data_IF_026613691361
#
_entry.id   IF_026613691361
#
_cell.length_a   1.000
_cell.length_b   1.000
_cell.length_c   1.000
_cell.angle_alpha   90.00
_cell.angle_beta   90.00
_cell.angle_gamma   90.00
#
_symmetry.space_group_name_H-M   'P 1'
#
loop_
_entity.id
_entity.type
_entity.pdbx_description
1 polymer ?
#
# COMPACT_ATOMS: atom_id res chain seq x y z
N UNK A 1 -16.65 3.37 9.26
CA UNK A 1 -15.84 4.38 8.33
C UNK A 1 -15.56 4.39 6.88
N UNK A 2 -14.38 3.77 7.27
CA UNK A 2 -13.63 3.91 5.14
C UNK A 2 -14.04 2.67 4.40
N UNK A 3 -15.08 1.87 4.58
CA UNK A 3 -15.11 0.64 4.36
C UNK A 3 -15.14 0.22 3.04
N UNK A 4 -16.34 1.60 2.85
CA UNK A 4 -16.80 1.44 1.35
C UNK A 4 -15.72 2.06 0.21
N UNK A 5 -14.61 3.08 0.64
CA UNK A 5 -13.51 3.69 0.03
C UNK A 5 -13.01 2.36 -0.05
N UNK A 6 -12.25 1.76 0.80
CA UNK A 6 -11.42 0.36 0.82
C UNK A 6 -12.60 -0.89 -0.32
N UNK A 7 -13.35 -1.24 -0.26
CA UNK A 7 -14.02 -1.88 -1.04
C UNK A 7 -14.54 -1.39 -2.67
N UNK A 8 -14.41 -0.31 -2.96
CA UNK A 8 -14.25 0.50 -3.87
C UNK A 8 -12.89 0.21 -4.53
N UNK A 9 -11.77 0.48 -3.28
CA UNK A 9 -10.37 0.76 -4.25
C UNK A 9 -9.62 -0.73 -4.47
N UNK A 10 -10.99 -1.68 -3.68
CA UNK A 10 -10.29 -3.09 -3.41
C UNK A 10 -10.85 -3.52 -5.12
N UNK A 11 -11.89 -3.08 -5.60
CA UNK A 11 -12.88 -3.60 -6.81
C UNK A 11 -12.09 -3.11 -8.09
N UNK A 12 -11.20 -1.94 -7.85
CA UNK A 12 -10.63 -1.22 -8.86
C UNK A 12 -9.35 -1.83 -9.30
N UNK A 13 -8.34 -2.13 -7.91
CA UNK A 13 -7.23 -3.18 -8.37
C UNK A 13 -7.77 -4.19 -9.47
N UNK A 14 -8.98 -5.04 -8.68
CA UNK A 14 -9.44 -6.07 -9.40
C UNK A 14 -9.90 -5.89 -10.95
N UNK A 15 -10.32 -4.95 -11.30
CA UNK A 15 -10.36 -4.10 -12.18
C UNK A 15 -9.62 -4.43 -13.13
N UNK A 16 -8.38 -3.60 -12.89
CA UNK A 16 -7.40 -3.34 -13.36
C UNK A 16 -6.84 -4.48 -13.87
N UNK A 17 -6.54 -5.71 -13.04
CA UNK A 17 -5.72 -6.72 -13.17
C UNK A 17 -6.66 -7.93 -14.34
N UNK A 18 -7.68 -7.55 -14.10
CA UNK A 18 -9.17 -8.53 -14.76
C UNK A 18 -8.73 -8.02 -16.24
N UNK A 19 -8.55 -6.48 -16.11
CA UNK A 19 -8.42 -5.93 -17.60
C UNK A 19 -6.83 -5.68 -18.68
N UNK A 20 -5.85 -6.42 -17.78
CA UNK A 20 -4.24 -6.72 -18.00
C UNK A 20 -4.30 -7.16 -19.28
N UNK A 21 -3.80 -6.65 -20.61
CA UNK A 21 -3.28 -7.55 -21.21
C UNK A 21 -1.91 -6.72 -21.81
N UNK A 22 -1.23 -7.60 -21.99
CA UNK A 22 0.06 -6.99 -23.05
C UNK A 22 -0.01 -6.14 -24.20
N UNK A 23 0.58 -5.09 -23.90
CA UNK A 23 0.27 -4.16 -24.97
C UNK A 23 -0.41 -2.73 -24.82
N UNK A 24 -1.28 -3.14 -23.83
CA UNK A 24 -1.50 -1.52 -23.29
C UNK A 24 -1.01 -1.09 -22.85
N UNK A 25 -1.47 0.15 -22.73
CA UNK A 25 -0.87 1.19 -22.38
C UNK A 25 -0.63 1.76 -20.38
N UNK A 26 0.00 2.00 -20.04
CA UNK A 26 -0.25 2.62 -18.24
C UNK A 26 -1.73 3.31 -18.21
N UNK A 27 -1.88 4.33 -19.53
CA UNK A 27 -3.25 5.25 -18.80
C UNK A 27 -4.04 4.52 -19.49
N UNK A 28 -4.31 3.83 -20.28
CA UNK A 28 -5.44 2.69 -20.68
C UNK A 28 -5.92 1.70 -19.40
N UNK A 29 -4.67 1.31 -18.79
CA UNK A 29 -4.63 0.37 -17.67
C UNK A 29 -5.72 1.04 -16.29
N UNK A 30 -4.97 2.54 -15.91
CA UNK A 30 -5.28 3.05 -15.04
C UNK A 30 -6.88 3.50 -15.49
N UNK A 31 -7.39 4.45 -16.69
CA UNK A 31 -8.52 4.34 -16.80
C UNK A 31 -9.64 3.45 -16.64
N UNK A 32 -9.25 2.40 -16.52
CA UNK A 32 -10.32 0.94 -16.08
C UNK A 32 -10.05 1.45 -14.36
N UNK A 33 -9.17 1.67 -14.30
CA UNK A 33 -9.13 1.89 -12.38
C UNK A 33 -10.37 2.38 -12.08
N UNK A 34 -10.14 4.07 -12.57
CA UNK A 34 -10.28 5.00 -12.45
C UNK A 34 -12.17 5.07 -12.59
N UNK A 35 -12.27 4.75 -13.81
CA UNK A 35 -13.96 4.11 -14.35
C UNK A 35 -14.52 3.17 -13.44
N UNK A 36 -13.80 2.43 -12.68
CA UNK A 36 -14.75 1.21 -11.56
C UNK A 36 -14.47 2.33 -10.13
N UNK A 37 -13.84 3.49 -9.63
CA UNK A 37 -13.98 4.23 -8.68
C UNK A 37 -15.31 4.81 -8.89
N UNK A 38 -15.06 5.49 -10.04
CA UNK A 38 -16.27 6.65 -10.25
C UNK A 38 -17.87 5.97 -10.24
N UNK A 39 -17.86 4.69 -10.51
CA UNK A 39 -18.99 3.55 -10.96
C UNK A 39 -20.03 3.69 -9.38
N UNK A 40 -18.79 3.12 -8.33
CA UNK A 40 -19.02 2.99 -7.14
C UNK A 40 -19.09 4.16 -5.78
N UNK A 41 -18.16 5.25 -6.12
CA UNK A 41 -18.26 6.31 -5.34
C UNK A 41 -18.82 7.18 -5.59
N UNK A 42 -19.18 7.72 -6.93
CA UNK A 42 -19.43 9.36 -7.47
C UNK A 42 -18.71 9.77 -7.28
N UNK A 43 -18.65 10.73 -6.51
CA UNK A 43 -18.19 11.62 -5.96
C UNK A 43 -17.27 11.62 -5.07
N UNK A 44 -15.78 11.75 -5.39
CA UNK A 44 -14.68 12.04 -4.18
C UNK A 44 -13.86 12.27 -4.56
N UNK A 45 -12.44 12.70 -3.71
CA UNK A 45 -11.07 13.28 -4.04
C UNK A 45 -10.29 11.88 -4.01
N UNK A 46 -9.07 11.64 -4.91
CA UNK A 46 -7.91 10.96 -4.95
C UNK A 46 -6.62 11.55 -4.76
N UNK A 47 -5.83 11.17 -4.11
CA UNK A 47 -3.78 11.37 -4.02
C UNK A 47 -3.50 10.02 -4.66
N UNK A 48 -2.41 9.40 -5.48
CA UNK A 48 -2.30 8.21 -5.81
C UNK A 48 -0.73 8.60 -6.40
N UNK A 49 0.00 7.15 -6.06
CA UNK A 49 1.06 7.02 -7.23
C UNK A 49 0.61 5.75 -7.68
N UNK A 50 1.27 5.86 -8.74
CA UNK A 50 1.23 4.78 -9.88
C UNK A 50 2.05 4.67 -11.04
N UNK A 51 2.85 3.71 -10.37
CA UNK A 51 4.93 3.64 -10.86
C UNK A 51 5.03 2.34 -11.63
N UNK A 52 5.05 2.48 -13.25
CA UNK A 52 5.30 0.76 -13.46
C UNK A 52 6.80 1.18 -13.60
N UNK A 53 7.58 -0.50 -13.92
CA UNK A 53 8.74 -1.08 -14.65
C UNK A 53 9.78 -0.01 -13.72
N UNK A 54 11.07 0.46 -13.99
CA UNK A 54 12.13 1.17 -13.73
C UNK A 54 11.84 2.13 -12.54
N UNK A 55 10.73 3.03 -13.18
CA UNK A 55 10.38 4.13 -12.48
C UNK A 55 9.67 3.25 -10.90
N UNK A 56 9.34 2.26 -10.70
CA UNK A 56 9.46 2.05 -9.21
C UNK A 56 10.20 2.08 -8.77
N UNK A 57 11.55 2.25 -9.04
CA UNK A 57 13.19 2.59 -7.77
C UNK A 57 12.72 3.96 -7.36
N UNK A 58 11.82 5.15 -7.98
CA UNK A 58 11.21 5.95 -7.23
C UNK A 58 10.18 5.55 -6.03
N UNK A 59 10.38 6.12 -5.48
CA UNK A 59 8.90 6.25 -3.87
C UNK A 59 7.62 6.90 -4.29
N UNK A 60 7.50 8.25 -5.18
CA UNK A 60 6.25 8.55 -5.39
C UNK A 60 6.67 8.80 -6.57
N UNK A 61 5.26 8.79 -7.96
CA UNK A 61 5.13 9.14 -9.12
C UNK A 61 4.01 8.63 -9.97
N UNK A 62 3.91 9.51 -10.82
CA UNK A 62 3.11 8.70 -11.80
C UNK A 62 3.59 8.48 -13.50
N UNK A 63 4.04 7.39 -13.56
CA UNK A 63 4.14 6.35 -14.68
C UNK A 63 3.53 6.89 -15.85
N UNK A 64 3.39 7.68 -17.37
CA UNK A 64 2.45 7.83 -18.39
C UNK A 64 2.68 7.47 -19.35
N UNK A 65 1.96 6.53 -20.41
CA UNK A 65 2.08 6.29 -21.29
C UNK A 65 3.33 4.92 -21.58
N UNK A 66 3.15 4.32 -20.65
CA UNK A 66 4.38 3.30 -20.76
C UNK A 66 3.55 1.85 -20.91
N UNK A 67 4.60 0.94 -21.20
CA UNK A 67 3.96 -0.05 -22.04
C UNK A 67 4.78 -1.08 -21.37
N UNK A 68 3.44 -1.79 -20.22
CA UNK A 68 4.01 -3.21 -19.81
C UNK A 68 5.09 -4.05 -19.86
N UNK A 69 6.39 -4.77 -19.56
CA UNK A 69 6.45 -5.80 -20.20
C UNK A 69 6.86 -6.61 -19.05
N UNK A 70 7.24 -8.12 -19.60
CA UNK A 70 7.55 -9.53 -18.84
C UNK A 70 8.43 -9.17 -17.50
N UNK A 71 7.99 -9.12 -16.74
CA UNK A 71 8.88 -8.64 -15.24
C UNK A 71 9.34 -7.67 -14.86
N UNK A 72 8.32 -6.50 -15.11
CA UNK A 72 7.94 -5.48 -14.75
C UNK A 72 7.15 -5.82 -13.44
N UNK A 73 7.57 -4.43 -12.21
CA UNK A 73 6.44 -4.17 -11.40
C UNK A 73 5.77 -3.24 -11.52
N UNK A 74 4.57 -2.99 -10.89
CA UNK A 74 3.89 -1.76 -10.77
C UNK A 74 3.83 -1.51 -8.94
N UNK A 75 3.99 -0.37 -8.64
CA UNK A 75 3.52 0.14 -7.51
C UNK A 75 2.41 1.33 -7.75
N UNK A 76 0.75 0.76 -7.01
CA UNK A 76 0.13 1.07 -7.14
C UNK A 76 -0.88 1.97 -5.82
N UNK A 77 -0.36 2.97 -5.27
CA UNK A 77 -0.93 3.60 -3.69
C UNK A 77 -1.59 4.41 -4.25
N UNK A 78 -2.98 4.16 -3.55
CA UNK A 78 -4.59 4.76 -3.78
C UNK A 78 -4.83 5.72 -2.32
N UNK A 79 -4.90 6.36 -2.02
CA UNK A 79 -5.62 7.69 -0.95
C UNK A 79 -7.14 7.89 -1.72
N UNK A 80 -7.76 7.49 -0.95
CA UNK A 80 -9.04 8.09 -1.62
C UNK A 80 -10.54 8.42 -0.63
N UNK A 81 -10.05 9.82 -0.41
CA UNK A 81 -11.54 10.11 0.46
C UNK A 81 -12.72 10.53 -0.16
N UNK A 82 -13.74 9.91 0.92
CA UNK A 82 -15.28 9.85 0.65
C UNK A 82 -16.15 10.11 1.84
N UNK A 83 -17.15 10.86 2.00
CA UNK A 83 -17.72 11.24 3.21
C UNK A 83 -16.45 11.77 4.70
N UNK A 84 -16.46 12.25 4.04
CA UNK A 84 -14.85 13.06 4.75
C UNK A 84 -14.14 12.60 5.56
N UNK A 85 -13.18 11.18 5.33
CA UNK A 85 -12.42 10.37 5.45
C UNK A 85 -12.14 9.96 4.38
N UNK A 86 -10.34 9.82 4.53
CA UNK A 86 -9.69 9.26 3.54
C UNK A 86 -9.28 7.60 4.12
N UNK A 87 -9.24 6.44 3.22
CA UNK A 87 -8.63 5.56 3.16
C UNK A 87 -7.18 5.70 2.42
N UNK A 88 -6.09 4.75 2.36
CA UNK A 88 -4.74 4.73 1.85
C UNK A 88 -4.66 3.53 2.09
N UNK A 89 -4.15 2.89 0.87
CA UNK A 89 -3.45 1.56 0.06
C UNK A 89 -2.69 1.14 -0.55
N UNK A 90 -2.06 0.79 -0.26
CA UNK A 90 -0.90 0.15 -1.62
C UNK A 90 -0.75 -1.20 -2.04
N UNK A 91 -1.10 -1.31 -2.98
CA UNK A 91 -0.52 -2.87 -3.89
C UNK A 91 0.60 -2.96 -4.89
N UNK A 92 1.56 -3.20 -4.59
CA UNK A 92 1.99 -3.79 -6.19
C UNK A 92 1.82 -5.38 -7.16
N UNK A 93 1.85 -5.03 -8.21
CA UNK A 93 1.84 -6.07 -9.12
C UNK A 93 2.76 -6.70 -9.93
N UNK A 94 2.65 -7.35 -10.51
CA UNK A 94 4.00 -8.60 -11.55
C UNK A 94 3.26 -8.69 -12.42
N UNK A 95 4.35 -7.95 -13.43
CA UNK A 95 4.18 -8.42 -15.13
C UNK A 95 4.35 -9.83 -15.37
N UNK A 96 3.75 -10.97 -15.90
CA UNK A 96 4.10 -12.27 -15.59
C UNK A 96 4.42 -13.02 -14.51
N UNK A 97 5.07 -13.76 -14.39
CA UNK A 97 5.44 -14.61 -13.12
C UNK A 97 6.29 -14.28 -12.35
N UNK A 98 6.23 -13.90 -11.12
CA UNK A 98 7.40 -13.27 -10.56
C UNK A 98 8.43 -14.20 -10.52
N UNK A 99 9.69 -13.33 -10.71
CA UNK A 99 10.93 -13.88 -10.24
C UNK A 99 11.56 -14.34 -8.85
N UNK A 100 12.25 -15.58 -8.48
CA UNK A 100 12.54 -15.97 -6.65
C UNK A 100 12.85 -14.37 -6.23
N UNK A 101 13.99 -13.48 -6.38
CA UNK A 101 13.99 -12.15 -6.07
C UNK A 101 13.05 -11.62 -5.37
N UNK A 102 11.65 -11.67 -6.58
CA UNK A 102 10.77 -10.17 -6.31
C UNK A 102 9.93 -11.42 -5.31
N UNK A 103 9.68 -12.54 -5.35
CA UNK A 103 9.22 -13.20 -4.26
C UNK A 103 9.51 -13.10 -2.71
N UNK A 104 11.09 -13.03 -2.70
CA UNK A 104 11.83 -13.24 -1.32
C UNK A 104 11.38 -11.41 -0.78
N UNK A 105 11.44 -10.00 -2.04
CA UNK A 105 11.27 -9.16 -1.60
C UNK A 105 10.24 -8.77 -0.75
N UNK A 106 9.09 -10.02 -1.85
CA UNK A 106 7.43 -9.24 -1.36
C UNK A 106 6.94 -9.89 0.42
N UNK A 107 8.16 -11.24 0.18
CA UNK A 107 7.36 -11.99 1.85
C UNK A 107 7.98 -11.04 2.61
N UNK A 108 9.68 -10.48 2.63
CA UNK A 108 10.07 -9.48 3.33
C UNK A 108 9.41 -8.25 3.65
N UNK A 109 8.81 -7.36 3.07
CA UNK A 109 7.92 -6.68 2.98
C UNK A 109 6.52 -6.88 3.51
N UNK A 110 5.89 -7.89 2.95
CA UNK A 110 4.88 -8.89 4.13
C UNK A 110 5.02 -8.92 5.48
N UNK A 111 6.15 -9.70 5.78
CA UNK A 111 6.30 -9.87 7.22
C UNK A 111 6.54 -8.27 8.04
N UNK A 112 7.35 -7.45 7.42
CA UNK A 112 7.39 -5.90 7.88
C UNK A 112 6.33 -4.97 8.31
N UNK A 113 4.73 -5.30 7.59
CA UNK A 113 3.89 -4.94 7.62
C UNK A 113 3.18 -5.75 8.67
N UNK A 114 3.51 -6.66 8.87
CA UNK A 114 3.13 -7.72 10.14
C UNK A 114 3.55 -7.45 11.24
N UNK A 115 4.56 -6.87 11.65
CA UNK A 115 5.75 -7.14 12.49
C UNK A 115 5.23 -5.15 13.40
N UNK A 116 5.04 -4.61 12.49
CA UNK A 116 3.96 -2.82 12.27
C UNK A 116 2.92 -3.47 12.77
N UNK A 117 2.13 -4.30 12.51
CA UNK A 117 0.79 -4.20 12.91
C UNK A 117 0.79 -5.17 14.15
N UNK A 118 1.84 -5.96 15.01
CA UNK A 118 1.67 -6.14 16.16
C UNK A 118 2.25 -5.21 17.14
N UNK A 119 2.99 -4.32 16.47
CA UNK A 119 3.34 -3.29 17.55
C UNK A 119 2.43 -2.05 17.69
N UNK A 120 1.62 -1.72 16.89
CA UNK A 120 0.30 -1.53 16.63
C UNK A 120 -0.69 -0.99 18.23
N UNK A 121 -0.68 -1.31 18.89
CA UNK A 121 -1.24 -1.56 20.54
C UNK A 121 -1.84 -0.26 21.46
N UNK A 122 -2.55 -0.52 22.07
CA UNK A 122 -3.39 0.34 23.33
C UNK A 122 -1.81 0.48 23.92
N UNK A 123 -1.73 2.10 24.09
CA UNK A 123 -0.35 2.36 24.70
C UNK A 123 0.83 2.29 24.49
N UNK A 124 0.77 1.96 22.79
CA UNK A 124 2.16 2.21 22.41
C UNK A 124 2.39 3.57 21.85
N UNK A 125 3.58 3.25 21.00
CA UNK A 125 4.40 4.76 20.23
C UNK A 125 4.69 4.72 19.09
N UNK A 126 4.58 5.72 18.45
CA UNK A 126 4.25 5.90 16.95
C UNK A 126 5.77 5.28 16.57
N UNK A 127 7.08 5.34 17.09
CA UNK A 127 8.22 5.18 16.84
C UNK A 127 8.76 3.03 17.27
N UNK A 128 7.75 2.92 17.99
CA UNK A 128 7.46 1.21 18.71
C UNK A 128 7.07 0.48 16.71
N UNK A 129 6.24 1.10 16.09
CA UNK A 129 5.71 0.42 15.01
C UNK A 129 7.28 0.37 14.20
N UNK A 130 7.41 2.04 13.94
CA UNK A 130 9.02 2.03 12.78
C UNK A 130 9.98 1.32 12.99
N UNK A 131 10.67 1.10 14.48
CA UNK A 131 11.67 0.05 14.80
C UNK A 131 11.04 -1.40 14.52
N UNK A 132 9.82 -1.68 14.45
CA UNK A 132 9.52 -3.25 14.21
C UNK A 132 9.41 -3.44 12.79
N UNK A 133 9.20 -2.47 11.84
CA UNK A 133 8.88 -2.76 10.27
C UNK A 133 10.53 -2.60 9.97
N UNK A 134 11.23 -2.00 10.56
CA UNK A 134 12.82 -1.23 9.68
C UNK A 134 13.39 -2.88 10.40
N UNK A 135 13.25 -2.95 11.46
CA UNK A 135 13.93 -4.42 11.91
C UNK A 135 14.11 -5.57 10.90
N UNK A 136 12.91 -6.18 9.99
CA UNK A 136 12.91 -6.59 9.56
C UNK A 136 14.03 -6.81 8.35
N UNK A 137 14.14 -4.97 7.77
CA UNK A 137 15.26 -4.13 6.78
C UNK A 137 16.50 -4.79 7.52
N UNK A 138 16.83 -4.73 8.90
CA UNK A 138 18.56 -4.52 8.98
C UNK A 138 18.68 -5.75 8.79
N UNK A 139 17.87 -7.34 9.64
CA UNK A 139 17.65 -8.33 9.50
C UNK A 139 18.47 -9.03 8.08
N UNK A 140 17.88 -8.26 6.93
CA UNK A 140 18.40 -8.71 5.35
C UNK A 140 18.58 -7.96 4.82
N UNK A 141 19.78 -6.89 5.66
CA UNK A 141 20.93 -5.64 5.23
C UNK A 141 20.44 -4.93 4.51
N UNK A 142 18.91 -4.74 4.49
CA UNK A 142 18.30 -3.17 3.74
C UNK A 142 17.99 -2.19 4.80
N UNK A 143 17.12 -1.21 3.74
CA UNK A 143 17.32 0.32 4.97
C UNK A 143 16.16 0.56 4.36
N UNK A 144 14.88 0.70 5.26
CA UNK A 144 13.98 1.41 5.48
C UNK A 144 14.12 3.05 5.04
N UNK A 145 13.68 3.58 3.86
CA UNK A 145 14.03 4.22 3.90
C UNK A 145 12.67 5.61 3.28
N UNK A 146 11.67 5.41 3.92
CA UNK A 146 10.54 6.06 4.24
C UNK A 146 9.75 6.12 5.97
N UNK A 147 8.67 6.64 5.90
CA UNK A 147 7.97 5.85 7.26
C UNK A 147 7.24 5.26 7.66
N UNK A 148 6.98 4.04 8.21
CA UNK A 148 6.21 2.92 8.50
C UNK A 148 5.30 3.33 8.68
N UNK A 149 4.91 4.14 7.70
CA UNK A 149 3.06 4.53 8.10
C UNK A 149 2.96 6.01 8.89
N UNK A 150 1.48 6.49 8.78
CA UNK A 150 0.86 7.56 9.60
C UNK A 150 -0.48 7.03 10.01
N UNK A 151 -0.49 8.12 11.26
CA UNK A 151 -2.56 8.35 11.44
C UNK A 151 -3.01 9.14 9.99
N UNK A 152 -4.56 8.40 9.69
CA UNK A 152 -5.26 8.81 8.41
C UNK A 152 -6.55 9.35 9.29
N UNK A 153 -7.33 10.23 8.39
CA UNK A 153 -8.72 10.46 8.75
C UNK A 153 -8.90 11.60 7.79
N UNK A 154 -9.35 12.81 8.19
CA UNK A 154 -9.71 13.90 7.46
C UNK A 154 -8.60 14.39 6.37
N UNK A 155 -7.50 14.02 6.74
CA UNK A 155 -6.49 14.37 5.78
C UNK A 155 -5.72 12.81 5.54
N UNK A 156 -5.02 13.32 4.17
CA UNK A 156 -4.59 11.91 3.68
C UNK A 156 -3.22 11.28 4.37
N UNK A 157 -2.61 11.91 5.08
CA UNK A 157 -1.60 12.40 5.97
C UNK A 157 -1.75 13.12 7.22
N UNK A 158 -1.69 12.09 8.19
CA UNK A 158 -1.79 12.81 9.51
C UNK A 158 -0.84 12.67 10.78
N UNK A 159 -0.79 13.16 11.24
CA UNK A 159 0.72 13.14 12.42
C UNK A 159 -0.35 12.02 13.47
N UNK A 160 0.45 10.75 13.96
CA UNK A 160 1.52 10.80 14.08
C UNK A 160 2.40 9.71 13.18
N UNK A 161 3.34 10.36 12.27
CA UNK A 161 4.37 9.67 10.97
C UNK A 161 5.03 8.30 12.33
N UNK A 162 4.82 7.13 11.39
CA UNK A 162 5.59 6.27 12.10
C UNK A 162 7.02 6.49 11.62
N UNK A 163 7.93 6.92 12.48
CA UNK A 163 9.68 7.33 12.68
C UNK A 163 10.05 6.90 13.37
N UNK A 164 11.35 7.03 13.23
CA UNK A 164 12.22 6.56 14.28
C UNK A 164 12.69 8.01 15.30
N UNK A 165 12.22 7.34 16.54
CA UNK A 165 12.09 8.49 17.44
C UNK A 165 11.03 9.10 17.86
N UNK A 166 10.10 8.99 16.95
CA UNK A 166 9.08 9.75 17.11
C UNK A 166 8.03 9.11 18.73
N UNK A 167 7.98 9.75 19.28
CA UNK A 167 7.17 9.62 21.11
C UNK A 167 5.80 9.19 21.25
N UNK A 168 5.33 10.00 19.77
CA UNK A 168 3.91 10.36 20.11
C UNK A 168 2.98 9.14 20.68
N UNK A 169 2.44 9.15 21.52
CA UNK A 169 1.60 8.03 22.13
C UNK A 169 0.03 7.59 21.03
N UNK A 170 -0.20 6.48 20.65
CA UNK A 170 -1.26 5.92 19.70
C UNK A 170 -2.49 5.75 20.49
N UNK A 171 -3.65 6.15 19.67
CA UNK A 171 -4.76 6.19 20.55
C UNK A 171 -6.21 5.31 19.69
N UNK A 172 -6.34 4.79 21.06
CA UNK A 172 -7.59 3.73 20.92
C UNK A 172 -8.89 4.62 20.03
N UNK A 173 -9.49 3.82 19.12
CA UNK A 173 -10.29 4.48 17.54
C UNK A 173 -9.74 4.98 16.91
N UNK A 174 -8.84 5.11 16.94
CA UNK A 174 -8.03 5.92 15.77
C UNK A 174 -7.72 4.72 14.35
N UNK A 175 -7.40 5.43 13.58
CA UNK A 175 -7.03 5.07 12.05
C UNK A 175 -5.77 5.14 11.63
N UNK A 176 -5.02 4.21 11.48
CA UNK A 176 -3.63 4.44 10.99
C UNK A 176 -3.35 3.30 9.88
N UNK A 177 -2.44 3.89 9.03
CA UNK A 177 -1.91 2.82 7.97
C UNK A 177 -0.41 2.53 8.12
N UNK A 178 0.03 0.97 7.88
CA UNK A 178 1.62 0.56 8.28
C UNK A 178 1.67 0.79 6.47
N UNK A 179 2.56 0.90 6.33
CA UNK A 179 3.52 0.68 5.05
C UNK A 179 4.71 0.23 4.96
N UNK A 180 5.23 -0.61 3.48
CA UNK A 180 7.15 -1.35 3.46
C UNK A 180 6.77 -1.35 2.38
N UNK A 181 8.26 -0.70 2.11
CA UNK A 181 8.69 -0.64 0.42
C UNK A 181 10.01 -1.27 0.23
N UNK A 182 10.60 -1.34 -0.76
CA UNK A 182 11.97 -1.54 -1.09
C UNK A 182 12.26 -0.88 -2.45
N UNK A 183 13.32 -0.25 -3.10
CA UNK A 183 13.24 0.49 -3.97
C UNK A 183 14.74 0.23 -4.79
N UNK A 184 15.01 -0.70 -5.04
CA UNK A 184 16.47 -1.41 -5.34
C UNK A 184 16.31 -1.31 -6.86
N UNK A 185 16.58 -3.10 -7.51
CA UNK A 185 16.27 -3.51 -8.47
C UNK A 185 14.87 -3.15 -9.19
N UNK A 186 13.63 -3.21 -8.61
CA UNK A 186 12.48 -2.93 -8.51
C UNK A 186 11.72 -2.73 -7.84
N UNK A 187 10.63 -2.13 -7.56
CA UNK A 187 9.77 -1.73 -6.47
C UNK A 187 8.83 -2.31 -6.14
N UNK A 188 8.68 -2.97 -4.88
CA UNK A 188 7.55 -3.15 -4.05
C UNK A 188 7.20 -2.69 -2.90
N UNK A 189 5.88 -2.13 -2.71
CA UNK A 189 5.18 -1.83 -1.66
C UNK A 189 4.18 -2.54 -1.51
N UNK A 190 3.88 -2.28 0.17
CA UNK A 190 2.60 -3.03 0.35
C UNK A 190 2.07 -1.85 1.49
N UNK A 191 0.90 -1.43 1.62
CA UNK A 191 0.05 -0.93 2.78
C UNK A 191 -1.38 -1.17 3.02
N UNK A 192 -1.63 -1.45 4.37
CA UNK A 192 -3.07 -1.56 4.79
C UNK A 192 -3.28 -0.45 5.88
N UNK A 193 -5.00 -0.12 5.85
CA UNK A 193 -5.25 0.45 7.07
C UNK A 193 -5.86 -0.52 8.13
N UNK A 194 -5.33 0.25 9.09
CA UNK A 194 -5.67 -0.77 10.79
C UNK A 194 -6.31 0.60 11.51
N UNK A 195 -7.73 -0.21 12.07
CA UNK A 195 -8.10 0.21 13.34
C UNK A 195 -7.66 -0.08 14.31
N UNK A 196 -6.85 0.55 15.67
CA UNK A 196 -6.99 1.00 16.74
C UNK A 196 -7.76 0.22 17.96
N UNK A 197 -7.71 -0.73 18.47
CA UNK A 197 -8.57 -1.43 19.46
C UNK A 197 -8.08 -1.43 21.31
N UNK A 198 -8.69 -1.59 21.71
CA UNK A 198 -8.07 -1.98 22.81
C UNK A 198 -7.62 -3.21 22.83
N UNK A 199 -8.08 -4.26 21.98
CA UNK A 199 -7.55 -5.23 21.91
C UNK A 199 -6.41 -5.57 20.72
N UNK A 200 -5.73 -4.59 20.02
CA UNK A 200 -5.13 -4.40 18.95
C UNK A 200 -5.63 -3.59 17.78
N UNK A 201 -4.66 -3.90 17.02
CA UNK A 201 -4.95 -3.19 15.59
C UNK A 201 -5.86 -4.53 14.56
N UNK A 202 -7.18 -4.01 14.18
CA UNK A 202 -7.64 -4.38 13.28
C UNK A 202 -7.40 -4.33 12.04
N UNK A 203 -6.40 -5.06 10.62
CA UNK A 203 -6.49 -4.84 9.38
C UNK A 203 -7.49 -4.68 8.99
N UNK A 204 -8.47 -3.51 8.16
CA UNK A 204 -9.27 -3.38 7.36
C UNK A 204 -9.28 -4.21 5.69
N UNK A 205 -8.16 -4.00 5.16
CA UNK A 205 -7.92 -4.56 3.96
C UNK A 205 -7.61 -6.06 3.53
N UNK A 206 -7.30 -6.59 4.60
CA UNK A 206 -6.61 -8.40 4.07
C UNK A 206 -7.63 -9.10 3.84
N UNK A 207 -9.12 -8.95 4.32
CA UNK A 207 -10.16 -9.41 3.56
C UNK A 207 -10.30 -9.51 2.55
N UNK A 208 -10.56 -8.29 1.64
CA UNK A 208 -10.16 -7.77 0.61
C UNK A 208 -9.30 -7.93 -0.35
N UNK A 209 -8.09 -7.78 -0.04
CA UNK A 209 -7.03 -7.73 -1.09
C UNK A 209 -5.58 -8.40 0.08
N UNK A 210 -5.80 -9.88 0.16
CA UNK A 210 -4.58 -10.45 0.79
C UNK A 210 -3.59 -10.53 0.49
N UNK A 211 -2.62 -10.60 1.42
CA UNK A 211 -1.21 -9.92 0.91
C UNK A 211 -0.38 -11.51 0.74
N UNK A 212 -0.99 -12.14 -0.38
CA UNK A 212 -0.53 -13.14 -1.59
C UNK A 212 -0.30 -12.59 -2.74
N UNK A 213 1.66 -13.15 -2.95
CA UNK A 213 1.92 -12.28 -4.33
C UNK A 213 1.56 -12.84 -5.71
N UNK A 214 0.29 -14.36 -5.34
CA UNK A 214 -0.59 -14.75 -6.37
C UNK A 214 -1.43 -13.94 -6.97
N UNK A 215 -2.02 -13.01 -6.22
CA UNK A 215 -3.43 -12.64 -6.14
C UNK A 215 -2.98 -11.28 -7.53
N UNK A 216 -1.50 -11.23 -7.19
CA UNK A 216 -1.24 -9.32 -7.71
C UNK A 216 -0.31 -10.17 -8.92
N UNK A 217 -0.40 -10.99 -9.51
CA UNK A 217 0.32 -11.26 -11.21
C UNK A 217 -0.71 -10.72 -12.51
N UNK A 218 -0.31 -10.18 -12.72
CA UNK A 218 -0.77 -9.79 -14.15
C UNK A 218 -0.60 -10.43 -15.83
N UNK A 219 -1.31 -11.07 -16.49
CA UNK A 219 -1.29 -11.93 -16.83
C UNK A 219 -1.49 -11.46 -18.38
#
# INVERSE_FOLDING_TARGET
MIKKQLQAVSNAYKALKNSFVLGKTSDELFEVFQKTLDKELGDYEMVYDYIWGIDTLNIDGVTKNYIPKEGDTLIMDISVKKDGFWCDVCRSFFVGAPTDEQRKVFEMIKQSLREGQKALKAGGKACDIYKKVNTMYELNGKTLVHHAGHKIGWEPLMQPQFLQGNQTPLVVGELYTIESGLYEKFGIRLENNFLLTEDGAIDLFEDLMPLKIEEYVLR
#
